data_IF_930305959774
#
_entry.id   IF_930305959774
#
_cell.length_a   1.000
_cell.length_b   1.000
_cell.length_c   1.000
_cell.angle_alpha   90.00
_cell.angle_beta   90.00
_cell.angle_gamma   90.00
#
_symmetry.space_group_name_H-M   'P 1'
#
loop_
_entity.id
_entity.type
_entity.pdbx_description
1 polymer ?
#
# COMPACT_ATOMS: atom_id res chain seq x y z
N UNK A 1 22.68 -0.38 -9.63
CA UNK A 1 20.97 0.49 -9.45
C UNK A 1 20.82 0.03 -7.98
N UNK A 2 20.65 0.92 -6.40
CA UNK A 2 20.09 -0.11 -5.76
C UNK A 2 18.22 0.43 -5.13
N UNK A 3 17.69 -0.85 -4.78
CA UNK A 3 16.18 -0.91 -5.11
C UNK A 3 15.89 -0.82 -3.65
N UNK A 4 15.31 -0.23 -2.57
CA UNK A 4 14.75 -0.19 -1.59
C UNK A 4 13.22 -0.50 -1.60
N UNK A 5 12.38 -1.59 -0.94
CA UNK A 5 11.09 -2.11 -1.19
C UNK A 5 10.72 -2.39 0.41
N UNK A 6 9.87 -1.29 0.12
CA UNK A 6 8.97 -1.24 1.70
C UNK A 6 7.43 -1.73 1.86
N UNK A 7 6.96 -2.94 2.14
CA UNK A 7 5.65 -2.90 2.26
C UNK A 7 5.61 -2.03 3.66
N UNK A 8 3.91 -1.23 4.23
CA UNK A 8 3.74 -0.18 4.46
C UNK A 8 2.61 -0.73 5.66
N UNK A 9 2.10 -1.62 6.06
CA UNK A 9 0.70 -1.68 6.79
C UNK A 9 1.64 -2.83 8.04
N UNK A 10 2.23 -2.69 9.16
CA UNK A 10 2.89 -3.38 10.19
C UNK A 10 4.15 -3.01 10.25
N UNK A 11 4.77 -2.75 8.94
CA UNK A 11 6.19 -2.46 8.50
C UNK A 11 6.52 -0.81 8.38
N UNK A 12 6.05 0.01 7.61
CA UNK A 12 6.03 1.54 8.06
C UNK A 12 5.46 1.92 9.10
N UNK A 13 3.92 1.31 9.12
CA UNK A 13 3.16 2.10 9.82
C UNK A 13 3.10 0.81 11.31
N UNK A 14 2.65 1.16 12.29
CA UNK A 14 1.75 0.51 13.47
C UNK A 14 0.88 -0.10 13.72
N UNK A 15 0.38 0.08 12.93
CA UNK A 15 -1.46 -0.38 12.76
C UNK A 15 -1.48 -1.20 11.01
N UNK A 16 -2.33 -1.69 10.96
CA UNK A 16 -3.30 -2.09 9.74
C UNK A 16 -4.18 -0.52 9.52
N UNK A 17 -3.97 -0.23 8.00
CA UNK A 17 -4.09 1.48 7.92
C UNK A 17 -5.76 1.11 7.17
N UNK A 18 -6.23 0.27 6.67
CA UNK A 18 -7.71 -0.33 5.98
C UNK A 18 -8.55 0.10 7.15
N UNK A 19 -7.87 -1.00 9.02
CA UNK A 19 -9.04 -0.25 9.47
C UNK A 19 -9.27 0.75 10.10
N UNK A 20 -7.83 2.01 10.48
CA UNK A 20 -7.83 2.77 10.64
C UNK A 20 -8.63 3.80 9.82
N UNK A 21 -8.07 3.56 8.55
CA UNK A 21 -8.93 4.38 7.76
C UNK A 21 -10.63 4.63 7.89
N UNK A 22 -11.16 3.11 7.66
CA UNK A 22 -12.31 3.30 7.50
C UNK A 22 -13.39 3.75 9.07
N UNK A 23 -12.39 3.32 9.91
CA UNK A 23 -12.92 4.16 12.02
C UNK A 23 -12.50 6.01 11.30
N UNK A 24 -11.78 6.59 10.19
CA UNK A 24 -11.54 7.92 10.54
C UNK A 24 -12.57 8.02 9.41
N UNK A 25 -12.75 7.53 8.50
CA UNK A 25 -13.76 8.05 7.09
C UNK A 25 -15.55 8.33 7.63
N UNK A 26 -15.57 6.86 8.55
CA UNK A 26 -17.04 6.38 8.89
C UNK A 26 -17.40 6.86 10.41
N UNK A 27 -16.29 6.86 10.87
CA UNK A 27 -16.67 7.08 12.22
C UNK A 27 -17.05 5.64 13.10
N UNK A 28 -16.46 5.75 14.82
CA UNK A 28 -16.32 4.41 15.42
C UNK A 28 -17.51 3.75 15.58
N UNK A 29 -18.87 4.01 15.47
CA UNK A 29 -20.22 3.63 15.05
C UNK A 29 -20.05 3.17 13.90
N UNK A 30 -20.31 3.76 13.05
CA UNK A 30 -20.37 2.71 11.78
C UNK A 30 -19.60 1.97 11.38
N UNK A 31 -18.69 2.04 10.92
CA UNK A 31 -17.65 0.62 12.00
C UNK A 31 -17.72 -0.39 12.56
N UNK A 32 -18.27 -0.25 13.32
CA UNK A 32 -18.30 -1.71 14.64
C UNK A 32 -19.43 -1.74 13.94
N UNK A 33 -20.95 -1.19 13.68
CA UNK A 33 -22.38 -1.62 12.60
C UNK A 33 -21.63 -2.49 11.31
N UNK A 34 -20.84 -2.06 10.54
CA UNK A 34 -20.37 -2.36 9.65
C UNK A 34 -19.19 -3.65 10.00
N UNK A 35 -18.80 -3.83 10.55
CA UNK A 35 -17.58 -5.16 10.84
C UNK A 35 -18.66 -5.81 11.61
N UNK A 36 -19.81 -5.85 12.29
CA UNK A 36 -20.15 -6.74 13.05
C UNK A 36 -21.14 -7.57 12.09
N UNK A 37 -21.62 -6.57 10.92
CA UNK A 37 -22.24 -7.23 9.84
C UNK A 37 -21.63 -8.39 9.08
N UNK A 38 -20.00 -7.62 8.87
CA UNK A 38 -19.15 -8.53 8.57
C UNK A 38 -18.42 -10.10 8.85
N UNK A 39 -19.15 -10.02 10.33
CA UNK A 39 -18.08 -11.12 11.15
C UNK A 39 -18.45 -12.27 10.54
N UNK A 40 -19.51 -12.81 10.16
CA UNK A 40 -19.18 -14.39 9.87
C UNK A 40 -18.78 -14.41 8.09
N UNK A 41 -18.27 -13.21 7.87
CA UNK A 41 -17.36 -13.45 7.09
C UNK A 41 -15.93 -13.67 7.02
N UNK A 42 -15.46 -12.62 8.20
CA UNK A 42 -14.42 -12.61 8.38
C UNK A 42 -13.74 -13.50 8.96
N UNK A 43 -14.62 -14.29 10.09
CA UNK A 43 -14.49 -15.44 10.48
C UNK A 43 -14.47 -16.73 9.47
N UNK A 44 -14.93 -16.61 8.78
CA UNK A 44 -14.55 -18.11 7.28
C UNK A 44 -13.35 -17.00 6.97
N UNK A 45 -12.96 -16.06 6.63
CA UNK A 45 -11.34 -15.43 6.14
C UNK A 45 -10.59 -15.91 6.90
N UNK A 46 -10.54 -16.01 8.38
CA UNK A 46 -9.84 -16.04 9.56
C UNK A 46 -9.40 -17.88 9.28
N UNK A 47 -10.41 -18.49 9.09
CA UNK A 47 -10.43 -20.08 9.26
C UNK A 47 -9.73 -20.54 7.24
N UNK A 48 -9.06 -19.51 6.85
CA UNK A 48 -9.15 -19.85 4.96
C UNK A 48 -10.21 -20.37 4.71
N UNK A 49 -11.51 -20.03 4.85
CA UNK A 49 -12.77 -20.89 3.57
C UNK A 49 -12.95 -19.53 3.36
N UNK A 50 -12.90 -18.64 3.08
CA UNK A 50 -12.97 -17.38 2.42
C UNK A 50 -11.75 -16.46 1.91
N UNK A 51 -11.72 -16.36 0.90
CA UNK A 51 -10.20 -15.32 -0.05
C UNK A 51 -10.21 -13.95 0.99
N UNK A 52 -8.74 -13.38 1.37
CA UNK A 52 -8.66 -12.19 2.48
C UNK A 52 -8.87 -11.00 1.16
N UNK A 53 -8.82 -10.87 0.02
CA UNK A 53 -8.75 -10.09 -0.68
C UNK A 53 -10.22 -9.82 -1.34
N UNK A 54 -11.44 -10.94 -1.43
CA UNK A 54 -13.03 -11.13 -1.32
C UNK A 54 -13.22 -10.15 -0.43
N UNK A 55 -13.35 -10.76 0.94
CA UNK A 55 -13.21 -10.16 2.28
C UNK A 55 -12.98 -8.24 1.97
N UNK A 56 -11.99 -8.24 2.12
CA UNK A 56 -11.63 -6.73 1.89
C UNK A 56 -12.37 -5.96 0.56
N UNK A 57 -12.50 -6.34 -0.40
CA UNK A 57 -13.33 -5.85 -1.30
C UNK A 57 -14.97 -5.62 -0.68
N UNK A 58 -15.19 -7.06 0.08
CA UNK A 58 -16.60 -6.39 0.47
C UNK A 58 -17.05 -5.44 1.20
N UNK A 59 -15.82 -5.40 2.53
CA UNK A 59 -15.83 -4.24 3.13
C UNK A 59 -15.63 -2.98 2.65
N UNK A 60 -14.94 -2.71 1.81
CA UNK A 60 -14.32 -1.49 1.19
C UNK A 60 -16.04 -1.15 0.19
N UNK A 61 -16.33 -1.97 -0.54
CA UNK A 61 -17.65 -1.80 -1.21
C UNK A 61 -18.92 -1.11 0.07
N UNK A 62 -18.78 -1.70 1.09
CA UNK A 62 -19.64 -1.30 2.22
C UNK A 62 -20.01 0.03 2.41
N UNK A 63 -18.65 0.17 2.86
CA UNK A 63 -17.95 1.79 3.41
C UNK A 63 -17.93 2.72 1.69
N UNK A 64 -17.57 2.48 0.99
CA UNK A 64 -16.97 3.62 0.06
C UNK A 64 -17.49 3.49 -1.21
N UNK A 65 -18.62 2.00 -1.48
CA UNK A 65 -19.42 2.28 -2.89
C UNK A 65 -20.38 3.63 -3.16
N UNK A 66 -20.10 4.10 -4.39
CA UNK A 66 -20.77 5.07 -4.95
C UNK A 66 -20.36 6.67 -4.22
N UNK A 67 -19.36 6.84 -3.08
CA UNK A 67 -18.51 7.77 -2.81
C UNK A 67 -17.97 9.03 -4.21
N UNK A 68 -18.12 9.86 -4.37
CA UNK A 68 -17.59 10.58 -5.49
C UNK A 68 -15.43 10.50 -4.90
N UNK A 69 -14.63 10.17 -6.49
CA UNK A 69 -13.37 10.19 -6.08
C UNK A 69 -12.82 11.49 -5.68
N UNK A 70 -13.17 12.27 -5.54
CA UNK A 70 -12.61 13.42 -5.14
C UNK A 70 -12.87 13.60 -3.67
N UNK A 71 -14.44 13.22 -3.22
CA UNK A 71 -14.07 13.15 -2.06
C UNK A 71 -13.31 12.41 -1.45
N UNK A 72 -13.19 10.73 -1.86
CA UNK A 72 -12.26 9.61 -1.31
C UNK A 72 -10.92 10.18 -1.32
N UNK A 73 -10.47 11.02 -2.19
CA UNK A 73 -9.02 11.53 -2.07
C UNK A 73 -8.91 12.63 -0.94
N UNK A 74 -9.65 13.32 -1.18
CA UNK A 74 -9.86 13.64 -0.12
C UNK A 74 -9.97 13.90 1.71
N UNK A 75 -10.68 12.50 1.57
CA UNK A 75 -10.51 11.67 2.69
C UNK A 75 -9.12 11.55 3.19
N UNK A 76 -8.71 10.57 1.83
CA UNK A 76 -7.03 10.17 1.68
C UNK A 76 -5.82 10.93 2.27
N UNK A 77 -6.17 12.01 2.22
CA UNK A 77 -5.21 13.04 2.41
C UNK A 77 -5.21 13.80 3.58
N UNK A 78 -6.64 13.87 3.87
CA UNK A 78 -6.70 13.96 5.58
C UNK A 78 -6.58 13.22 6.55
N UNK A 79 -6.56 11.75 6.39
CA UNK A 79 -6.31 10.71 7.09
C UNK A 79 -4.61 10.35 7.19
N UNK A 80 -4.00 10.75 6.22
CA UNK A 80 -2.87 10.40 6.12
C UNK A 80 -1.87 11.44 7.09
N UNK A 81 -2.84 12.89 7.10
CA UNK A 81 -2.59 14.62 7.68
C UNK A 81 -2.45 13.82 9.24
N UNK A 82 -3.75 13.44 9.41
CA UNK A 82 -4.20 13.29 10.70
C UNK A 82 -3.40 12.24 11.57
N UNK A 83 -2.70 10.93 10.72
CA UNK A 83 -2.49 9.96 11.40
C UNK A 83 -1.14 9.68 11.49
N UNK A 84 -0.08 10.75 10.56
CA UNK A 84 1.23 10.57 10.65
C UNK A 84 2.39 9.79 11.81
N UNK A 85 1.24 9.98 12.69
CA UNK A 85 1.73 9.34 13.90
C UNK A 85 2.06 7.59 13.79
N UNK A 86 1.47 7.19 13.16
CA UNK A 86 1.19 5.51 12.65
C UNK A 86 2.67 5.46 12.27
N UNK A 87 3.15 6.11 11.46
CA UNK A 87 4.51 5.70 10.85
C UNK A 87 5.46 5.76 11.71
N UNK A 88 6.38 4.93 11.84
CA UNK A 88 7.55 4.18 12.36
C UNK A 88 8.79 4.97 12.19
N UNK A 89 9.40 5.92 12.86
CA UNK A 89 10.51 6.70 12.89
C UNK A 89 11.58 5.76 12.68
N UNK A 90 11.73 4.99 12.66
CA UNK A 90 12.98 4.28 12.39
C UNK A 90 13.06 3.35 10.54
N UNK A 91 11.48 3.37 10.48
CA UNK A 91 10.86 3.27 8.74
C UNK A 91 11.48 4.36 8.07
N UNK A 92 10.67 5.68 9.22
CA UNK A 92 10.78 7.07 8.01
C UNK A 92 12.70 7.58 7.79
N UNK A 93 13.01 6.63 9.10
CA UNK A 93 14.74 7.13 8.84
C UNK A 93 15.47 6.40 7.72
N UNK A 94 14.88 5.05 7.72
CA UNK A 94 15.56 4.25 6.54
C UNK A 94 15.43 4.60 5.07
N UNK A 95 14.11 4.76 5.15
CA UNK A 95 13.26 5.37 3.80
C UNK A 95 13.93 6.72 3.14
N UNK A 96 14.60 7.61 4.22
CA UNK A 96 14.91 9.15 4.15
C UNK A 96 16.37 9.23 3.72
N UNK A 97 17.10 7.96 4.54
CA UNK A 97 18.25 7.34 4.09
C UNK A 97 18.75 6.73 2.71
N UNK A 98 17.60 6.36 2.11
CA UNK A 98 17.87 5.28 0.60
C UNK A 98 17.86 6.67 -0.34
N UNK A 99 16.76 7.34 -0.03
CA UNK A 99 16.27 8.91 -0.91
C UNK A 99 17.64 9.93 -1.35
N UNK A 100 18.13 10.29 0.27
CA UNK A 100 19.58 10.82 0.15
C UNK A 100 20.00 10.41 -0.53
N UNK A 101 20.69 8.75 -0.64
CA UNK A 101 21.78 8.34 -1.19
C UNK A 101 21.29 8.66 -2.51
N UNK A 102 20.26 8.54 -3.21
CA UNK A 102 19.93 8.64 -4.35
C UNK A 102 19.30 7.06 -4.69
N UNK A 103 19.03 6.40 -3.71
CA UNK A 103 18.42 5.30 -4.09
C UNK A 103 16.74 5.15 -4.71
N UNK A 104 16.86 3.85 -5.10
CA UNK A 104 14.91 4.35 -5.39
C UNK A 104 14.23 3.48 -4.42
N UNK A 105 13.26 4.20 -3.87
CA UNK A 105 12.61 3.65 -3.13
C UNK A 105 11.21 3.59 -3.50
N UNK A 106 10.53 1.95 -2.75
CA UNK A 106 9.25 1.41 -3.46
C UNK A 106 8.53 1.22 -2.71
N UNK A 107 7.42 1.61 -2.74
CA UNK A 107 6.03 0.73 -1.40
C UNK A 107 5.48 -0.13 -2.35
N UNK A 108 5.91 -1.14 -1.66
CA UNK A 108 4.60 -2.28 -1.69
C UNK A 108 4.00 -2.66 -1.27
N UNK A 109 2.36 -2.38 -1.02
CA UNK A 109 1.51 -2.53 -0.56
C UNK A 109 0.19 -3.53 -0.76
N UNK A 110 -0.33 -4.09 0.08
CA UNK A 110 -1.88 -4.36 -0.28
C UNK A 110 -2.61 -3.55 0.15
N UNK A 111 -2.81 -2.83 0.64
CA UNK A 111 -3.23 -1.34 0.90
C UNK A 111 -3.90 -0.40 -0.20
N UNK A 112 -5.14 0.56 -0.31
CA UNK A 112 -5.44 1.10 -1.18
C UNK A 112 -4.04 2.31 -1.32
N UNK A 113 -3.73 1.85 -3.03
CA UNK A 113 -2.55 3.05 -3.39
C UNK A 113 -2.93 4.64 -3.04
N UNK A 114 -4.16 5.39 -3.10
CA UNK A 114 -4.90 6.58 -2.65
C UNK A 114 -4.57 7.05 -1.73
N UNK A 115 -4.51 6.26 -0.37
CA UNK A 115 -4.63 6.52 1.22
C UNK A 115 -3.07 5.96 1.46
N UNK A 116 -2.58 5.54 0.34
CA UNK A 116 -1.18 5.08 1.02
C UNK A 116 -0.13 6.59 0.75
N UNK A 117 -0.83 6.86 -0.56
CA UNK A 117 0.76 7.87 -1.43
C UNK A 117 0.69 9.30 -0.55
N UNK A 118 -0.46 9.76 -0.01
CA UNK A 118 -0.45 10.89 0.81
C UNK A 118 0.30 10.97 2.34
N UNK A 119 0.85 9.71 2.76
CA UNK A 119 1.58 9.38 3.88
C UNK A 119 3.01 10.01 3.46
N UNK A 120 3.54 9.86 2.50
CA UNK A 120 4.83 10.14 2.09
C UNK A 120 4.88 11.82 1.42
N UNK A 121 3.71 12.90 1.33
CA UNK A 121 3.94 13.90 0.38
C UNK A 121 4.71 14.59 1.70
N UNK A 122 5.37 15.73 1.31
CA UNK A 122 6.54 15.96 1.80
C UNK A 122 8.01 15.43 2.59
N UNK A 123 7.86 14.42 2.05
CA UNK A 123 9.44 13.11 1.89
C UNK A 123 10.12 13.36 0.92
N UNK A 124 9.49 13.01 -0.04
CA UNK A 124 10.11 12.98 -1.64
C UNK A 124 9.57 14.07 -2.42
N UNK A 125 10.28 14.51 -3.26
CA UNK A 125 9.98 15.23 -3.84
C UNK A 125 8.82 15.48 -5.27
N UNK A 126 8.95 14.11 -5.65
CA UNK A 126 8.44 13.22 -6.99
C UNK A 126 7.68 11.63 -6.09
N UNK A 127 6.23 12.03 -6.14
CA UNK A 127 5.83 10.41 -5.55
C UNK A 127 5.16 10.17 -6.82
N UNK A 128 5.60 8.72 -7.71
CA UNK A 128 4.28 8.38 -8.64
C UNK A 128 3.68 6.94 -7.74
N UNK A 129 2.77 7.15 -8.30
CA UNK A 129 1.29 5.54 -8.20
C UNK A 129 1.99 5.15 -9.58
N UNK A 130 1.70 3.61 -9.57
CA UNK A 130 2.66 2.40 -10.63
C UNK A 130 1.40 2.61 -11.60
N UNK A 131 -0.05 2.98 -11.55
CA UNK A 131 -0.77 3.30 -12.34
C UNK A 131 -0.60 5.08 -13.29
N UNK A 132 0.27 5.89 -12.53
CA UNK A 132 0.28 7.02 -13.44
C UNK A 132 1.84 6.83 -14.17
N UNK A 133 2.62 5.88 -14.23
CA UNK A 133 3.65 5.41 -14.82
C UNK A 133 2.92 4.78 -16.63
N UNK A 134 2.99 5.15 -17.93
CA UNK A 134 3.07 4.83 -18.79
C UNK A 134 3.76 3.13 -19.20
N UNK A 135 2.81 2.25 -19.59
CA UNK A 135 3.28 0.90 -19.83
C UNK A 135 4.79 0.69 -20.63
N UNK A 136 5.01 1.80 -21.18
CA UNK A 136 6.04 1.85 -22.66
C UNK A 136 6.53 2.88 -22.76
N UNK A 137 7.09 3.47 -21.70
CA UNK A 137 8.69 4.66 -21.60
C UNK A 137 9.41 4.47 -20.85
N UNK A 138 10.74 4.42 -21.57
CA UNK A 138 12.46 4.59 -20.46
C UNK A 138 11.84 5.13 -19.50
N UNK A 139 12.11 4.79 -17.98
CA UNK A 139 12.33 5.92 -17.26
C UNK A 139 12.62 7.36 -17.43
N UNK A 140 12.28 8.24 -17.15
CA UNK A 140 12.87 9.72 -17.23
C UNK A 140 14.19 9.60 -16.43
N UNK A 141 14.82 10.53 -17.34
CA UNK A 141 16.46 10.51 -16.57
C UNK A 141 16.33 11.06 -15.20
N UNK A 142 15.11 11.79 -14.94
CA UNK A 142 14.39 12.32 -13.38
C UNK A 142 13.83 11.12 -13.04
N UNK A 143 14.12 9.89 -12.51
CA UNK A 143 13.05 8.70 -11.91
C UNK A 143 12.28 9.23 -10.45
N UNK A 144 11.10 9.03 -10.67
CA UNK A 144 10.88 9.12 -9.29
C UNK A 144 11.07 8.73 -8.22
N UNK A 145 12.17 8.88 -7.01
CA UNK A 145 12.79 8.94 -5.94
C UNK A 145 11.90 7.87 -5.49
N UNK A 146 10.40 8.22 -5.11
CA UNK A 146 9.75 7.02 -4.33
C UNK A 146 8.51 6.82 -5.25
N UNK A 147 8.00 5.62 -5.49
CA UNK A 147 7.14 4.58 -5.99
C UNK A 147 6.00 4.07 -5.54
N UNK A 148 5.02 4.41 -5.37
CA UNK A 148 3.99 3.43 -4.60
C UNK A 148 2.98 2.50 -5.25
N UNK A 149 3.21 0.97 -5.18
CA UNK A 149 2.79 -0.30 -5.55
C UNK A 149 1.54 -0.39 -4.89
N UNK A 150 0.06 0.21 -5.15
CA UNK A 150 -0.93 -0.21 -4.07
C UNK A 150 -1.90 -1.20 -4.62
N UNK A 151 -2.67 -1.47 -4.13
CA UNK A 151 -4.18 -2.07 -4.53
C UNK A 151 -4.73 -0.77 -5.08
N UNK A 152 -5.39 -1.01 -6.32
CA UNK A 152 -6.29 0.40 -6.79
C UNK A 152 -7.80 0.02 -6.57
N UNK A 153 -8.14 0.95 -7.08
CA UNK A 153 -9.62 1.10 -6.59
C UNK A 153 -10.27 1.55 -8.07
N UNK A 154 -12.16 0.56 -8.60
CA UNK A 154 -12.53 1.00 -9.62
C UNK A 154 -13.36 1.88 -9.34
N UNK A 155 -13.37 2.76 -10.62
CA UNK A 155 -14.27 3.80 -10.59
C UNK A 155 -15.40 3.65 -12.00
N UNK A 156 -16.23 4.47 -11.81
CA UNK A 156 -16.93 4.59 -13.24
C UNK A 156 -17.95 6.07 -12.56
N UNK A 157 -18.04 7.12 -14.21
CA UNK A 157 -18.58 8.06 -13.76
C UNK A 157 -18.12 8.73 -12.49
N UNK A 158 -16.66 9.10 -12.17
CA UNK A 158 -16.76 9.90 -11.09
C UNK A 158 -16.79 9.14 -10.07
N UNK A 159 -17.25 8.11 -9.58
CA UNK A 159 -17.77 7.08 -8.30
C UNK A 159 -16.95 6.12 -8.37
N UNK A 160 -16.71 5.82 -6.61
CA UNK A 160 -16.53 4.46 -6.51
C UNK A 160 -17.26 3.42 -6.92
N UNK A 161 -16.98 2.32 -7.74
CA UNK A 161 -18.00 1.08 -7.53
C UNK A 161 -17.49 0.27 -6.51
N UNK A 162 -16.74 0.41 -5.61
CA UNK A 162 -16.66 -0.54 -4.45
C UNK A 162 -16.08 -1.60 -5.14
N UNK A 163 -15.56 -1.91 -6.20
CA UNK A 163 -14.31 -3.01 -6.65
C UNK A 163 -12.81 -2.38 -6.67
N UNK A 164 -12.02 -3.49 -6.31
CA UNK A 164 -10.43 -3.11 -7.01
C UNK A 164 -10.37 -3.50 -8.63
N UNK A 165 -9.56 -2.55 -9.47
CA UNK A 165 -9.42 -2.58 -10.56
C UNK A 165 -8.00 -3.09 -10.99
N UNK A 166 -7.22 -3.57 -10.08
CA UNK A 166 -6.13 -4.97 -10.24
C UNK A 166 -6.40 -5.43 -8.99
N UNK A 167 -5.92 -6.80 -9.08
CA UNK A 167 -5.14 -7.99 -8.23
C UNK A 167 -4.73 -7.27 -6.39
N UNK A 168 -5.00 -7.93 -5.58
CA UNK A 168 -4.52 -7.33 -4.06
C UNK A 168 -2.92 -7.60 -4.20
N UNK A 169 -2.43 -6.16 -3.98
CA UNK A 169 -1.04 -6.33 -4.07
C UNK A 169 -0.06 -7.36 -2.87
N UNK A 170 -0.63 -8.36 -2.61
CA UNK A 170 0.00 -9.24 -1.81
C UNK A 170 0.58 -10.38 -2.24
N UNK A 171 1.60 -10.89 -1.17
CA UNK A 171 2.34 -12.34 -1.96
C UNK A 171 3.16 -12.43 -3.28
N UNK A 172 2.70 -13.19 -3.84
CA UNK A 172 3.22 -13.27 -5.32
C UNK A 172 3.31 -11.73 -6.66
N UNK A 173 1.82 -11.26 -5.68
CA UNK A 173 1.30 -10.44 -6.83
C UNK A 173 2.28 -9.11 -5.82
N UNK A 174 2.71 -9.00 -5.07
CA UNK A 174 3.85 -7.59 -4.83
C UNK A 174 5.48 -7.95 -5.55
N UNK A 175 5.72 -9.32 -5.77
CA UNK A 175 6.71 -9.50 -6.74
C UNK A 175 6.76 -9.54 -8.06
N UNK A 176 5.41 -9.81 -8.52
CA UNK A 176 4.72 -9.42 -10.01
C UNK A 176 5.11 -7.90 -10.27
N UNK A 177 4.25 -6.99 -9.43
CA UNK A 177 4.20 -5.57 -10.02
C UNK A 177 6.04 -5.33 -9.44
N UNK A 178 6.75 -5.58 -8.90
CA UNK A 178 7.75 -4.81 -8.59
C UNK A 178 8.63 -5.46 -9.90
N UNK A 179 8.37 -6.21 -9.93
CA UNK A 179 9.28 -6.92 -11.55
C UNK A 179 8.59 -6.34 -12.94
N UNK A 180 7.28 -6.18 -13.15
CA UNK A 180 6.90 -5.09 -13.94
C UNK A 180 7.72 -3.39 -14.17
N UNK A 181 8.24 -3.10 -13.14
CA UNK A 181 8.47 -1.98 -13.12
C UNK A 181 9.77 -1.68 -13.10
N UNK A 182 10.70 -3.03 -12.57
CA UNK A 182 12.02 -3.25 -12.51
C UNK A 182 12.25 -4.80 -13.32
N UNK A 183 12.07 -5.37 -14.66
CA UNK A 183 12.45 -6.27 -15.24
C UNK A 183 13.68 -7.15 -14.86
N UNK A 184 14.35 -5.88 -15.23
CA UNK A 184 16.29 -6.46 -15.07
C UNK A 184 16.65 -6.44 -13.85
N UNK A 185 16.01 -7.73 -12.80
CA UNK A 185 16.99 -7.83 -11.65
C UNK A 185 17.76 -8.50 -11.73
N UNK A 186 18.13 -8.81 -12.28
CA UNK A 186 20.24 -8.56 -12.30
C UNK A 186 21.01 -7.31 -12.39
N UNK A 187 20.56 -6.23 -12.51
CA UNK A 187 21.02 -5.28 -12.80
C UNK A 187 20.77 -4.40 -11.41
N UNK A 188 20.37 -4.62 -10.42
CA UNK A 188 19.95 -4.01 -9.47
C UNK A 188 20.30 -4.93 -7.59
N UNK A 189 20.58 -4.26 -6.95
CA UNK A 189 20.63 -4.81 -5.39
C UNK A 189 19.19 -4.41 -4.63
N UNK A 190 18.04 -5.44 -4.44
CA UNK A 190 17.15 -5.36 -3.92
C UNK A 190 17.28 -5.23 -2.37
N UNK A 191 16.87 -4.09 -1.79
CA UNK A 191 16.76 -4.78 -0.42
C UNK A 191 14.89 -4.39 -0.17
N UNK A 192 14.83 -5.31 0.84
CA UNK A 192 13.01 -5.65 0.77
C UNK A 192 13.04 -5.34 2.31
N UNK A 193 12.11 -4.84 2.84
CA UNK A 193 11.45 -4.63 4.08
C UNK A 193 9.75 -5.29 4.41
N UNK A 194 9.60 -6.26 5.37
CA UNK A 194 8.64 -6.60 5.71
C UNK A 194 8.07 -7.11 7.02
N UNK A 195 6.58 -7.77 7.25
CA UNK A 195 6.42 -7.84 8.64
C UNK A 195 5.57 -8.82 8.42
N UNK A 196 5.01 -9.30 7.23
CA UNK A 196 3.82 -10.60 7.44
C UNK A 196 4.15 -11.60 6.75
N UNK A 197 2.97 -12.35 6.46
CA UNK A 197 3.03 -13.64 5.57
C UNK A 197 3.11 -13.15 4.22
N UNK A 198 2.46 -11.67 3.86
CA UNK A 198 1.94 -11.28 2.37
C UNK A 198 3.69 -10.54 1.99
N UNK A 199 4.25 -10.39 2.60
CA UNK A 199 5.81 -10.50 1.99
C UNK A 199 6.72 -10.98 1.89
N UNK A 200 6.24 -12.72 2.21
CA UNK A 200 7.58 -13.95 2.14
C UNK A 200 8.06 -13.98 0.17
N UNK A 201 7.37 -13.74 -0.02
CA UNK A 201 8.08 -13.71 -1.85
C UNK A 201 8.79 -12.85 -1.85
N UNK A 202 8.47 -11.51 -1.19
CA UNK A 202 9.15 -10.09 -1.71
C UNK A 202 10.34 -10.06 -0.83
N UNK A 203 10.24 -10.60 0.13
CA UNK A 203 11.62 -11.22 1.09
C UNK A 203 12.71 -11.55 0.54
N UNK A 204 12.12 -13.29 -0.49
CA UNK A 204 12.64 -13.82 -0.46
C UNK A 204 13.39 -13.55 -1.77
N UNK A 205 12.84 -12.93 -2.72
CA UNK A 205 13.74 -12.04 -4.07
C UNK A 205 14.37 -11.54 -3.44
N UNK A 206 14.07 -10.74 -2.28
CA UNK A 206 15.61 -9.72 -2.06
C UNK A 206 16.95 -10.17 -2.21
N UNK A 207 17.82 -9.58 -2.18
CA UNK A 207 18.98 -9.26 -2.05
C UNK A 207 19.69 -9.42 -0.59
N UNK A 208 19.04 -8.21 0.06
CA UNK A 208 18.62 -8.38 1.28
C UNK A 208 17.47 -8.34 2.34
N UNK A 209 17.08 -8.84 3.06
CA UNK A 209 16.00 -9.05 3.65
C UNK A 209 15.57 -8.76 5.10
N UNK A 210 14.94 -7.90 5.48
CA UNK A 210 14.60 -7.11 6.93
C UNK A 210 13.11 -7.61 7.13
N UNK A 211 12.81 -8.93 7.92
CA UNK A 211 11.61 -9.03 8.89
C UNK A 211 11.48 -8.11 10.19
N UNK A 212 10.04 -7.64 10.04
CA UNK A 212 10.06 -6.80 11.06
C UNK A 212 10.89 -5.97 11.69
N UNK A 213 11.40 -5.35 10.81
CA UNK A 213 12.77 -4.17 11.23
C UNK A 213 13.03 -3.22 11.97
N UNK A 214 11.28 -2.62 12.17
CA UNK A 214 11.08 -1.12 12.62
C UNK A 214 10.05 -1.17 13.90
N UNK A 215 10.14 -2.14 14.81
CA UNK A 215 9.59 -3.11 16.22
C UNK A 215 9.99 -2.63 17.06
N UNK A 216 11.11 -1.25 17.20
CA UNK A 216 11.80 -1.19 18.51
C UNK A 216 11.67 0.20 19.19
#
# INVERSE_FOLDING_TARGET
MNIHAFDFDGTLTTRDTLIEFIRYACGTRAFLLGFLRHAPLLVLMKLHLYPNYRAKQRIFSHFFRGMSIDRFDALCANFARANRHLLRPGGLDALRSAINRGDTVVIVSASVDRWVIPFFTGIADTITSSQSLPFSTSLPSTSPRLTVIGTSVETSAGRLTGRFSTANCYGAEKVRRLLALYPDRANYHLTAYGDSRGDRELLALADKAHYKPFRH
#
